data_IF_414358192470
#
_entry.id   IF_414358192470
#
_cell.length_a   1.000
_cell.length_b   1.000
_cell.length_c   1.000
_cell.angle_alpha   90.00
_cell.angle_beta   90.00
_cell.angle_gamma   90.00
#
_symmetry.space_group_name_H-M   'P 1'
#
loop_
_entity.id
_entity.type
_entity.pdbx_description
1 polymer ?
#
# COMPACT_ATOMS: atom_id res chain seq x y z
N UNK A 1 -4.42 10.47 4.54
CA UNK A 1 -6.01 10.20 5.75
C UNK A 1 -5.81 11.81 6.79
N UNK A 2 -7.01 12.40 6.67
CA UNK A 2 -7.41 13.62 7.50
C UNK A 2 -8.11 13.61 8.48
N UNK A 3 -7.81 14.03 9.73
CA UNK A 3 -8.12 13.38 10.93
C UNK A 3 -9.30 14.64 11.16
N UNK A 4 -9.72 15.54 10.44
CA UNK A 4 -10.58 16.44 10.89
C UNK A 4 -11.76 16.52 9.66
N UNK A 5 -11.82 14.98 8.65
CA UNK A 5 -12.84 15.00 7.18
C UNK A 5 -13.72 14.08 8.24
N UNK A 6 -14.84 14.43 7.71
CA UNK A 6 -16.29 13.97 8.23
C UNK A 6 -16.65 13.30 7.29
N UNK A 7 -16.66 11.63 8.16
CA UNK A 7 -17.03 10.67 7.24
C UNK A 7 -18.41 10.46 6.77
N UNK A 8 -19.22 11.11 7.24
CA UNK A 8 -20.86 11.60 6.49
C UNK A 8 -20.60 12.22 5.53
N UNK A 9 -20.02 13.52 5.87
CA UNK A 9 -19.56 13.93 4.14
C UNK A 9 -19.21 13.30 3.15
N UNK A 10 -18.05 13.04 3.55
CA UNK A 10 -17.20 11.71 2.71
C UNK A 10 -18.54 10.67 1.60
N UNK A 11 -19.26 10.22 2.32
CA UNK A 11 -20.51 9.60 2.04
C UNK A 11 -21.13 10.31 1.03
N UNK A 12 -21.87 11.49 1.78
CA UNK A 12 -22.71 12.43 0.74
C UNK A 12 -21.98 12.50 -0.85
N UNK A 13 -20.49 13.40 -0.29
CA UNK A 13 -20.22 13.27 -2.22
C UNK A 13 -19.75 11.84 -2.72
N UNK A 14 -19.41 10.64 -1.81
CA UNK A 14 -19.77 9.44 -2.97
C UNK A 14 -20.58 8.86 -3.47
N UNK A 15 -21.95 9.14 -2.52
CA UNK A 15 -23.21 8.98 -3.01
C UNK A 15 -23.90 9.74 -4.33
N UNK A 16 -23.32 11.15 -4.69
CA UNK A 16 -23.81 12.14 -5.60
C UNK A 16 -23.08 11.67 -6.84
N UNK A 17 -21.49 11.69 -6.82
CA UNK A 17 -20.49 11.58 -7.76
C UNK A 17 -21.04 9.52 -8.47
N UNK A 18 -21.04 8.94 -7.48
CA UNK A 18 -21.75 7.75 -7.90
C UNK A 18 -23.37 7.79 -8.64
N UNK A 19 -24.18 8.49 -8.12
CA UNK A 19 -25.51 8.81 -8.70
C UNK A 19 -25.76 9.40 -9.87
N UNK A 20 -25.08 9.82 -9.91
CA UNK A 20 -24.55 11.33 -11.22
C UNK A 20 -23.50 9.97 -12.22
N UNK A 21 -22.82 9.22 -11.82
CA UNK A 21 -22.25 8.22 -13.11
C UNK A 21 -20.68 8.56 -13.43
N UNK A 22 -20.82 9.56 -12.75
CA UNK A 22 -19.43 10.11 -12.79
C UNK A 22 -17.97 8.79 -12.51
N UNK A 23 -18.55 8.55 -11.12
CA UNK A 23 -17.41 7.54 -10.05
C UNK A 23 -17.72 6.07 -10.52
N UNK A 24 -17.05 4.93 -10.77
CA UNK A 24 -17.79 3.46 -10.56
C UNK A 24 -17.22 2.93 -9.72
N UNK A 25 -16.27 3.19 -8.89
CA UNK A 25 -15.62 2.37 -7.71
C UNK A 25 -14.65 3.82 -7.27
N UNK A 26 -14.53 3.65 -5.59
CA UNK A 26 -14.28 4.46 -5.02
C UNK A 26 -12.99 3.72 -3.66
N UNK A 27 -11.93 4.55 -3.56
CA UNK A 27 -10.46 3.61 -2.60
C UNK A 27 -10.13 4.64 -2.02
N UNK A 28 -8.74 4.38 -0.85
CA UNK A 28 -8.52 5.03 0.07
C UNK A 28 -7.05 5.07 -0.21
N UNK A 29 -6.37 6.07 0.44
CA UNK A 29 -4.84 6.23 0.37
C UNK A 29 -4.11 6.07 1.78
N UNK A 30 -3.35 5.45 2.12
CA UNK A 30 -2.51 6.09 3.49
C UNK A 30 -3.32 5.09 4.51
N UNK A 31 -4.39 4.29 3.91
CA UNK A 31 -5.48 4.49 5.44
C UNK A 31 -4.95 3.15 6.34
N UNK A 32 -4.87 2.96 7.35
CA UNK A 32 -5.14 1.73 8.30
C UNK A 32 -6.28 1.30 8.28
N UNK A 33 -6.69 0.15 8.63
CA UNK A 33 -7.30 -0.87 8.45
C UNK A 33 -8.35 -0.19 9.63
N UNK A 34 -7.76 0.73 11.06
CA UNK A 34 -9.18 1.21 11.57
C UNK A 34 -9.48 2.11 10.75
N UNK A 35 -9.06 3.18 10.02
CA UNK A 35 -9.42 3.94 9.70
C UNK A 35 -9.85 3.90 8.57
N UNK A 36 -10.12 2.76 7.53
CA UNK A 36 -10.52 1.95 6.35
C UNK A 36 -11.81 1.72 6.84
N UNK A 37 -12.36 0.84 8.28
CA UNK A 37 -13.61 -0.02 8.89
C UNK A 37 -14.11 1.58 9.22
N UNK A 38 -13.77 2.33 9.87
CA UNK A 38 -14.24 3.85 9.81
C UNK A 38 -15.07 4.35 8.89
N UNK A 39 -14.53 4.27 8.02
CA UNK A 39 -14.82 5.51 6.54
C UNK A 39 -16.06 4.26 6.48
N UNK A 40 -15.63 2.96 5.88
CA UNK A 40 -16.29 2.06 5.55
C UNK A 40 -17.48 2.03 6.09
N UNK A 41 -18.03 2.40 7.69
CA UNK A 41 -18.95 2.21 7.67
C UNK A 41 -20.24 3.12 8.15
N UNK A 42 -19.84 4.42 6.94
CA UNK A 42 -20.25 5.29 6.64
C UNK A 42 -20.70 5.12 5.27
N UNK A 43 -20.42 4.56 4.40
CA UNK A 43 -20.60 4.22 2.99
C UNK A 43 -21.34 2.85 2.78
N UNK A 44 -22.30 2.97 1.51
CA UNK A 44 -23.41 2.13 1.05
C UNK A 44 -22.62 1.44 0.24
N UNK A 45 -21.24 1.96 -0.12
CA UNK A 45 -20.60 0.88 -1.51
C UNK A 45 -19.25 1.00 -0.56
N UNK A 46 -18.27 -0.63 -1.56
CA UNK A 46 -17.33 -1.22 -0.68
C UNK A 46 -16.38 0.28 -1.28
N UNK A 47 -15.27 0.57 -0.08
CA UNK A 47 -13.88 0.47 -0.59
C UNK A 47 -13.57 -0.44 -1.80
N UNK A 48 -12.46 -0.73 -2.24
CA UNK A 48 -12.28 -1.03 -3.19
C UNK A 48 -10.70 -1.46 -3.36
N UNK A 49 -9.81 -0.82 -3.38
CA UNK A 49 -8.75 -0.04 -3.14
C UNK A 49 -8.01 0.22 -1.79
N UNK A 50 -7.12 0.33 -1.78
CA UNK A 50 -5.94 1.03 -0.09
C UNK A 50 -4.78 1.02 -1.15
N UNK A 51 -4.16 2.69 -1.84
CA UNK A 51 -2.68 2.85 -2.13
C UNK A 51 -1.92 2.92 -1.09
N UNK A 52 -1.10 2.29 -1.00
CA UNK A 52 0.17 2.21 -0.16
C UNK A 52 1.39 2.62 -0.37
N UNK A 53 2.43 3.31 0.44
CA UNK A 53 4.10 2.97 -0.22
C UNK A 53 4.69 1.64 -0.17
N UNK A 54 4.89 1.23 -1.34
CA UNK A 54 5.29 -0.24 -0.96
C UNK A 54 6.56 -0.65 -2.02
N UNK A 55 7.80 -0.75 -1.46
CA UNK A 55 8.67 -0.97 -2.10
C UNK A 55 10.29 -1.87 -1.24
N UNK A 56 11.03 -2.04 -1.47
CA UNK A 56 12.42 -2.42 -1.06
C UNK A 56 13.03 -1.87 -0.27
N UNK A 57 12.51 -0.19 -0.38
CA UNK A 57 12.88 0.66 0.22
C UNK A 57 11.71 0.81 1.91
N UNK A 58 10.54 0.40 1.17
CA UNK A 58 9.52 0.67 2.25
C UNK A 58 8.85 -0.21 2.80
N UNK A 59 8.79 -0.98 3.71
CA UNK A 59 9.15 -2.83 4.04
C UNK A 59 8.25 -2.69 5.39
N UNK A 60 7.87 -1.72 5.94
CA UNK A 60 7.14 -2.09 7.00
C UNK A 60 5.43 -2.80 6.76
N UNK A 61 5.47 -2.50 5.96
CA UNK A 61 3.99 -3.31 5.78
C UNK A 61 4.07 -4.92 5.21
N UNK A 62 4.96 -5.21 5.13
CA UNK A 62 5.18 -6.58 4.64
C UNK A 62 6.22 -7.50 6.27
N UNK A 63 6.86 -6.28 7.08
CA UNK A 63 7.77 -6.59 7.98
C UNK A 63 6.97 -6.54 9.23
N UNK A 64 5.73 -5.98 9.81
CA UNK A 64 4.70 -5.73 10.44
C UNK A 64 4.08 -7.40 10.63
N UNK A 65 3.85 -8.19 9.63
CA UNK A 65 3.22 -9.47 9.51
C UNK A 65 4.36 -10.71 10.06
N UNK A 66 5.31 -10.45 9.69
CA UNK A 66 6.74 -11.17 10.00
C UNK A 66 7.44 -10.77 11.48
N UNK A 67 7.33 -9.77 12.23
CA UNK A 67 8.30 -9.81 13.42
C UNK A 67 7.42 -9.95 14.36
N UNK A 68 5.94 -9.73 14.45
CA UNK A 68 5.39 -10.12 15.28
C UNK A 68 6.08 -10.62 16.45
N UNK A 69 5.44 -10.62 17.89
CA UNK A 69 5.89 -10.78 18.73
C UNK A 69 7.54 -11.21 18.91
N UNK A 70 8.13 -9.92 18.51
CA UNK A 70 9.51 -9.51 18.79
C UNK A 70 9.92 -8.46 19.30
N UNK A 71 11.16 -7.90 19.87
CA UNK A 71 11.26 -6.80 19.77
C UNK A 71 12.28 -5.88 18.70
N UNK A 72 11.95 -6.09 17.29
CA UNK A 72 12.57 -5.45 16.56
C UNK A 72 10.70 -4.68 15.70
N UNK A 73 9.71 -5.51 16.38
CA UNK A 73 8.26 -5.19 15.69
C UNK A 73 8.01 -3.42 16.35
N UNK A 74 8.74 -3.74 17.56
CA UNK A 74 8.41 -2.71 18.14
C UNK A 74 9.13 -0.88 17.84
N UNK A 75 10.03 -1.28 17.03
CA UNK A 75 10.33 -0.13 15.97
C UNK A 75 9.89 0.18 14.79
N UNK A 76 8.92 -0.79 14.09
CA UNK A 76 8.36 -0.33 13.26
C UNK A 76 6.50 0.57 13.59
N UNK A 77 6.51 1.35 12.87
CA UNK A 77 5.51 2.30 12.41
C UNK A 77 4.43 1.78 11.70
N UNK A 78 3.84 0.71 10.76
CA UNK A 78 3.35 0.30 9.73
C UNK A 78 2.43 -0.13 10.96
N UNK A 79 0.77 0.28 10.67
CA UNK A 79 -0.53 -0.37 11.61
C UNK A 79 -0.27 -1.65 11.05
N UNK A 80 -0.62 -2.47 11.91
CA UNK A 80 -0.37 -3.97 12.04
C UNK A 80 -2.33 -4.46 11.62
N UNK A 81 -2.05 -5.70 10.83
CA UNK A 81 -3.35 -5.94 10.58
C UNK A 81 -3.89 -4.77 9.35
N UNK A 82 -3.25 -3.62 8.88
CA UNK A 82 -3.45 -3.01 8.06
C UNK A 82 -4.13 -3.84 6.29
N UNK A 83 -3.03 -4.66 6.72
CA UNK A 83 -3.16 -5.91 4.93
C UNK A 83 -3.86 -6.61 5.30
N UNK A 84 -4.20 -7.69 6.57
CA UNK A 84 -5.47 -8.27 6.75
C UNK A 84 -6.41 -8.27 6.56
N UNK A 85 -6.76 -6.76 6.77
CA UNK A 85 -8.06 -6.28 6.78
C UNK A 85 -8.38 -6.35 5.54
N UNK A 86 -7.22 -5.29 4.61
CA UNK A 86 -7.48 -5.10 3.16
C UNK A 86 -8.08 -6.20 2.14
N UNK A 87 -7.18 -7.36 2.82
CA UNK A 87 -7.16 -9.12 1.79
C UNK A 87 -8.66 -9.38 2.37
N UNK A 88 -9.06 -9.48 3.98
CA UNK A 88 -10.50 -9.86 4.09
C UNK A 88 -11.72 -9.44 3.71
N UNK A 89 -11.55 -7.88 3.44
CA UNK A 89 -12.67 -7.11 2.83
C UNK A 89 -12.86 -6.94 1.07
N UNK A 90 -11.94 -7.55 0.74
CA UNK A 90 -11.85 -7.94 -1.13
C UNK A 90 -11.13 -6.33 -1.42
N UNK A 91 -10.41 -5.70 -0.54
CA UNK A 91 -9.62 -4.31 -0.99
C UNK A 91 -8.65 -4.91 -1.59
N UNK A 92 -8.23 -4.39 -2.76
CA UNK A 92 -6.92 -4.40 -3.11
C UNK A 92 -5.86 -3.37 -2.97
N UNK A 93 -4.96 -3.61 -2.73
CA UNK A 93 -3.68 -3.33 -2.03
C UNK A 93 -2.61 -2.87 -3.29
N UNK A 94 -2.93 -1.65 -3.65
CA UNK A 94 -1.94 -0.73 -4.75
C UNK A 94 -0.50 0.05 -4.40
N UNK A 95 0.36 -0.52 -4.42
CA UNK A 95 1.93 -0.47 -4.51
C UNK A 95 2.25 1.29 -5.20
N UNK A 96 2.17 2.34 -4.88
CA UNK A 96 2.86 3.43 -4.85
C UNK A 96 4.28 3.42 -4.54
N UNK A 97 5.43 4.02 -5.57
CA UNK A 97 6.84 4.70 -5.10
C UNK A 97 7.82 2.78 -4.81
N UNK A 98 6.86 1.93 -6.16
CA UNK A 98 7.32 0.34 -5.97
C UNK A 98 9.16 0.56 -6.72
N UNK A 99 9.21 1.51 -7.24
CA UNK A 99 10.91 1.60 -7.38
C UNK A 99 11.82 2.11 -6.81
N UNK A 100 10.76 2.72 -5.28
CA UNK A 100 11.94 3.10 -4.75
C UNK A 100 12.92 4.40 -5.34
N UNK A 101 12.41 5.17 -6.28
CA UNK A 101 12.99 6.54 -7.14
C UNK A 101 14.41 6.41 -7.74
N UNK A 102 14.07 4.65 -8.20
CA UNK A 102 15.64 4.54 -8.67
C UNK A 102 16.17 4.08 -7.98
N UNK A 103 16.34 3.94 -6.94
CA UNK A 103 17.52 3.68 -5.43
C UNK A 103 18.31 2.31 -5.44
N UNK A 104 17.31 1.55 -6.05
CA UNK A 104 18.51 0.68 -6.59
C UNK A 104 19.00 0.03 -8.27
N UNK A 105 18.23 0.82 -9.06
CA UNK A 105 18.27 0.60 -10.30
C UNK A 105 19.20 1.91 -11.02
N UNK A 106 20.19 2.43 -10.32
CA UNK A 106 20.94 3.39 -10.98
C UNK A 106 21.05 4.43 -10.07
N UNK A 107 20.59 5.05 -9.32
CA UNK A 107 20.30 6.60 -8.94
C UNK A 107 21.43 6.17 -7.64
N UNK A 108 21.85 5.21 -6.85
CA UNK A 108 22.77 5.06 -6.05
C UNK A 108 23.27 3.53 -5.62
N UNK A 109 24.43 3.89 -5.75
CA UNK A 109 25.30 2.04 -5.33
C UNK A 109 25.26 1.77 -4.30
N UNK A 110 24.98 0.48 -4.37
CA UNK A 110 24.46 -0.06 -2.99
C UNK A 110 24.78 -1.43 -2.95
N UNK A 111 25.43 -2.61 -2.33
CA UNK A 111 25.25 -3.44 -2.16
C UNK A 111 24.07 -4.42 -2.80
N UNK A 112 22.67 -3.46 -1.97
CA UNK A 112 21.18 -4.06 -3.08
C UNK A 112 21.25 -3.96 -4.18
N UNK A 113 21.65 -3.01 -4.58
CA UNK A 113 21.72 -2.93 -5.97
C UNK A 113 22.15 -3.34 -6.74
N UNK A 114 23.89 -3.79 -6.45
CA UNK A 114 24.47 -4.97 -6.69
C UNK A 114 23.96 -6.55 -7.11
N UNK A 115 23.16 -6.28 -6.06
CA UNK A 115 22.43 -7.95 -6.02
C UNK A 115 21.77 -8.07 -7.05
N UNK A 116 20.54 -7.17 -6.65
CA UNK A 116 19.31 -6.96 -7.57
C UNK A 116 20.16 -6.66 -8.94
N UNK A 117 20.89 -6.11 -9.56
CA UNK A 117 21.67 -6.13 -11.03
C UNK A 117 22.17 -7.99 -11.44
N UNK A 118 22.76 -8.01 -10.64
CA UNK A 118 23.40 -9.68 -10.85
C UNK A 118 21.32 -10.64 -10.65
N UNK A 119 20.61 -10.44 -10.06
CA UNK A 119 19.53 -11.43 -10.09
C UNK A 119 19.02 -10.74 -11.53
N UNK A 120 18.57 -9.99 -11.77
CA UNK A 120 18.31 -9.38 -13.06
C UNK A 120 18.86 -9.88 -14.48
N UNK A 121 20.11 -10.09 -14.29
CA UNK A 121 21.06 -10.71 -15.12
C UNK A 121 20.79 -12.35 -14.95
N UNK A 122 20.64 -12.98 -14.37
CA UNK A 122 20.75 -14.10 -14.24
C UNK A 122 19.15 -15.09 -14.69
N UNK A 123 18.34 -13.74 -14.30
CA UNK A 123 16.99 -14.12 -14.37
C UNK A 123 16.63 -13.27 -16.31
N UNK A 124 17.44 -12.95 -16.77
CA UNK A 124 17.34 -12.54 -18.32
C UNK A 124 16.42 -11.50 -18.30
N UNK A 125 16.09 -10.14 -17.42
CA UNK A 125 15.26 -9.64 -17.09
C UNK A 125 16.22 -8.31 -16.72
N UNK A 126 15.44 -6.83 -16.24
CA UNK A 126 15.77 -5.51 -16.00
C UNK A 126 15.72 -5.50 -14.39
N UNK A 127 16.36 -4.90 -13.84
CA UNK A 127 16.60 -4.29 -12.34
C UNK A 127 15.23 -4.28 -11.72
N UNK A 128 14.63 -3.26 -12.46
CA UNK A 128 13.19 -2.73 -12.25
C UNK A 128 12.00 -3.98 -12.22
N UNK A 129 12.38 -4.99 -12.62
CA UNK A 129 11.46 -6.14 -13.09
C UNK A 129 11.67 -7.24 -12.15
N UNK A 130 12.84 -7.44 -11.29
CA UNK A 130 13.28 -7.52 -9.60
C UNK A 130 12.14 -7.24 -8.79
N UNK A 131 12.44 -5.99 -9.15
CA UNK A 131 11.97 -5.06 -7.63
C UNK A 131 10.78 -5.23 -7.77
N UNK A 132 9.88 -4.84 -9.08
CA UNK A 132 8.16 -5.40 -9.29
C UNK A 132 8.29 -7.24 -8.76
N UNK A 133 8.78 -7.82 -9.36
CA UNK A 133 8.60 -9.19 -8.83
C UNK A 133 8.04 -9.39 -7.22
N UNK A 134 9.45 -8.46 -6.64
CA UNK A 134 9.39 -8.94 -5.28
C UNK A 134 8.64 -8.37 -4.75
N UNK A 135 7.50 -7.19 -4.81
CA UNK A 135 6.08 -6.88 -4.40
C UNK A 135 5.53 -8.13 -5.11
#
# INVERSE_FOLDING_TARGET
PDPLADPAQIAEAFAELRSEGLVRHFGASNMSAAQIAHLQSHLDVPLVANQLEMSLEQRDWVESGVQVNTAAAAAGGFPTGTIEHCLAHGIELQAWGALARGRYTGAEPSPAADLIARLAERKHTTPETILLWWL
#
